data_IF_945169045475
#
_entry.id   IF_945169045475
#
_cell.length_a   1.000
_cell.length_b   1.000
_cell.length_c   1.000
_cell.angle_alpha   90.00
_cell.angle_beta   90.00
_cell.angle_gamma   90.00
#
_symmetry.space_group_name_H-M   'P 1'
#
loop_
_entity.id
_entity.type
_entity.pdbx_description
1 polymer ?
#
# COMPACT_ATOMS: atom_id res chain seq x y z
N UNK A 1 4.59 -11.58 -6.09
CA UNK A 1 5.53 -10.82 -6.93
C UNK A 1 6.17 -9.70 -5.63
N UNK A 2 7.60 -9.80 -5.72
CA UNK A 2 8.46 -9.08 -4.12
C UNK A 2 8.10 -7.59 -4.78
N UNK A 3 8.73 -7.08 -3.63
CA UNK A 3 8.52 -5.43 -3.48
C UNK A 3 9.65 -4.92 -4.62
N UNK A 4 10.52 -5.65 -4.66
CA UNK A 4 11.81 -5.36 -5.82
C UNK A 4 11.66 -4.95 -7.26
N UNK A 5 10.54 -6.40 -7.27
CA UNK A 5 9.95 -6.67 -8.73
C UNK A 5 8.95 -5.52 -8.88
N UNK A 6 8.20 -5.21 -8.04
CA UNK A 6 7.52 -3.77 -7.61
C UNK A 6 8.04 -2.76 -8.01
N UNK A 7 8.96 -2.48 -7.90
CA UNK A 7 9.55 -0.90 -8.09
C UNK A 7 10.76 -0.96 -9.27
N UNK A 8 10.83 -2.50 -9.97
CA UNK A 8 11.32 -2.64 -11.20
C UNK A 8 10.00 -1.92 -12.11
N UNK A 9 9.40 -2.70 -11.90
CA UNK A 9 7.74 -2.10 -12.63
C UNK A 9 7.76 -0.97 -12.70
N UNK A 10 7.74 -0.37 -11.81
CA UNK A 10 7.88 1.54 -11.58
C UNK A 10 8.94 1.96 -12.42
N UNK A 11 9.67 1.71 -12.24
CA UNK A 11 10.97 2.12 -12.98
C UNK A 11 11.15 2.51 -14.12
N UNK A 12 10.85 0.90 -14.82
CA UNK A 12 10.29 0.51 -16.08
C UNK A 12 9.13 1.47 -16.66
N UNK A 13 8.40 1.55 -15.83
CA UNK A 13 6.86 2.35 -16.50
C UNK A 13 7.47 3.61 -16.75
N UNK A 14 7.70 4.40 -15.93
CA UNK A 14 8.30 5.51 -15.73
C UNK A 14 8.85 6.03 -16.54
N UNK A 15 10.06 5.09 -16.72
CA UNK A 15 10.98 5.44 -18.35
C UNK A 15 10.17 5.29 -19.58
N UNK A 16 9.27 4.10 -19.49
CA UNK A 16 8.39 4.25 -21.07
C UNK A 16 7.15 4.82 -20.77
N UNK A 17 6.78 5.84 -20.12
CA UNK A 17 5.65 6.50 -19.72
C UNK A 17 6.29 8.03 -20.46
N UNK A 18 7.81 8.69 -19.52
CA UNK A 18 8.40 9.75 -20.28
C UNK A 18 8.98 9.62 -22.41
N UNK A 19 8.45 8.73 -22.37
CA UNK A 19 9.38 8.17 -23.84
C UNK A 19 7.71 8.20 -24.25
N UNK A 20 7.03 7.55 -24.41
CA UNK A 20 5.93 7.38 -25.05
C UNK A 20 4.96 8.15 -25.19
N UNK A 21 5.00 9.54 -24.15
CA UNK A 21 4.44 10.68 -24.35
C UNK A 21 5.47 11.65 -24.86
N UNK A 22 6.56 11.61 -24.96
CA UNK A 22 7.33 12.31 -25.74
C UNK A 22 7.29 12.28 -27.14
N UNK A 23 7.17 10.63 -27.08
CA UNK A 23 6.81 10.88 -29.01
C UNK A 23 5.78 11.18 -29.50
N UNK A 24 4.44 10.94 -28.53
CA UNK A 24 3.27 10.88 -28.83
C UNK A 24 3.18 12.53 -28.83
N UNK A 25 3.68 13.34 -27.75
CA UNK A 25 3.38 15.25 -28.26
C UNK A 25 4.20 15.36 -29.31
N UNK A 26 5.49 14.78 -29.61
CA UNK A 26 6.27 15.10 -30.88
C UNK A 26 5.25 15.08 -32.08
N UNK A 27 4.52 14.01 -32.08
CA UNK A 27 3.51 13.21 -33.45
C UNK A 27 2.77 14.53 -33.71
N UNK A 28 2.12 14.85 -32.44
CA UNK A 28 0.65 15.59 -32.33
C UNK A 28 1.42 16.98 -32.71
N UNK A 29 2.47 17.42 -32.58
CA UNK A 29 2.51 18.63 -32.58
C UNK A 29 3.26 18.90 -34.50
N UNK A 30 3.72 17.75 -34.64
CA UNK A 30 3.80 17.92 -36.41
C UNK A 30 2.45 17.60 -37.38
N UNK A 31 1.43 16.86 -36.83
CA UNK A 31 0.23 16.81 -37.37
C UNK A 31 -0.41 17.61 -37.17
N UNK A 32 -0.54 18.38 -35.98
CA UNK A 32 -1.43 19.76 -36.07
C UNK A 32 -0.75 20.82 -37.07
N UNK A 33 0.91 21.16 -37.39
CA UNK A 33 1.86 21.90 -38.05
C UNK A 33 1.07 21.80 -39.57
N UNK A 34 1.06 20.43 -39.70
CA UNK A 34 0.80 20.09 -41.17
C UNK A 34 -1.18 20.54 -41.29
N UNK A 35 -1.99 20.45 -40.00
CA UNK A 35 -3.79 20.60 -40.46
C UNK A 35 -4.01 21.73 -40.23
N UNK A 36 -2.77 22.43 -39.70
CA UNK A 36 -3.26 24.57 -39.33
C UNK A 36 -3.29 24.77 -41.17
N UNK A 37 -2.11 23.88 -42.16
CA UNK A 37 -2.67 24.76 -43.18
C UNK A 37 -3.53 24.30 -44.28
N UNK A 38 -4.40 24.17 -43.91
CA UNK A 38 -5.62 23.35 -44.33
C UNK A 38 -6.78 24.60 -44.37
N UNK A 39 -7.35 24.90 -45.36
CA UNK A 39 -8.52 25.64 -45.17
C UNK A 39 -9.92 25.39 -44.96
N UNK A 40 -9.78 24.29 -43.91
CA UNK A 40 -11.13 23.89 -43.42
C UNK A 40 -11.94 24.62 -42.60
N UNK A 41 -13.59 24.46 -42.49
CA UNK A 41 -13.85 25.41 -41.51
C UNK A 41 -14.20 24.40 -40.12
N UNK A 42 -14.54 24.59 -39.18
CA UNK A 42 -14.58 23.68 -37.71
C UNK A 42 -13.17 22.79 -37.38
N UNK A 43 -11.95 23.10 -37.91
CA UNK A 43 -10.91 22.61 -37.53
C UNK A 43 -9.91 23.18 -36.42
N UNK A 44 -10.36 24.57 -36.31
CA UNK A 44 -9.85 25.44 -35.07
C UNK A 44 -10.47 25.18 -33.97
N UNK A 45 -11.62 24.69 -33.52
CA UNK A 45 -12.13 23.83 -32.41
C UNK A 45 -11.31 22.69 -31.95
N UNK A 46 -11.28 21.75 -33.28
CA UNK A 46 -10.72 20.50 -33.06
C UNK A 46 -9.36 20.35 -32.49
N UNK A 47 -8.16 21.85 -33.00
CA UNK A 47 -7.24 21.74 -32.97
C UNK A 47 -6.84 22.33 -31.57
N UNK A 48 -7.89 23.46 -31.02
CA UNK A 48 -7.38 23.46 -29.68
C UNK A 48 -8.06 22.66 -28.59
N UNK A 49 -9.05 21.54 -28.91
CA UNK A 49 -9.24 20.95 -27.94
C UNK A 49 -8.21 19.46 -27.95
N UNK A 50 -7.69 19.50 -29.28
CA UNK A 50 -6.30 18.83 -29.24
C UNK A 50 -4.61 19.23 -28.06
N UNK A 51 -4.89 20.18 -28.07
CA UNK A 51 -3.85 20.70 -27.71
C UNK A 51 -4.11 20.92 -26.03
N UNK A 52 -5.37 21.73 -25.74
CA UNK A 52 -5.84 20.62 -24.20
C UNK A 52 -5.81 19.31 -23.91
N UNK A 53 -5.89 18.13 -24.69
CA UNK A 53 -5.81 17.03 -24.44
C UNK A 53 -4.24 16.80 -24.21
N UNK A 54 -3.53 17.35 -25.01
CA UNK A 54 -1.72 17.32 -24.76
C UNK A 54 -1.60 17.76 -23.49
N UNK A 55 -1.80 18.94 -23.17
CA UNK A 55 -1.30 19.84 -21.70
C UNK A 55 -2.36 18.99 -21.09
N UNK A 56 -2.84 18.30 -21.26
CA UNK A 56 -3.99 17.07 -20.11
C UNK A 56 -3.08 15.83 -19.96
N UNK A 57 -2.46 15.27 -20.79
CA UNK A 57 -1.30 14.36 -21.02
C UNK A 57 -0.10 14.60 -19.99
N UNK A 58 0.86 15.50 -20.76
CA UNK A 58 1.35 15.80 -19.74
C UNK A 58 1.70 16.65 -18.33
N UNK A 59 0.41 17.17 -17.83
CA UNK A 59 0.24 17.30 -16.17
C UNK A 59 -0.10 15.72 -15.55
N UNK A 60 -0.77 14.86 -16.59
CA UNK A 60 -1.07 13.34 -16.03
C UNK A 60 0.29 13.15 -15.17
N UNK A 61 0.99 12.40 -16.73
CA UNK A 61 2.44 12.36 -16.73
C UNK A 61 3.34 12.75 -15.52
N UNK A 62 3.73 14.47 -15.35
CA UNK A 62 3.95 14.66 -13.97
C UNK A 62 3.37 14.27 -13.19
N UNK A 63 2.38 14.50 -12.65
CA UNK A 63 1.47 13.84 -11.62
C UNK A 63 2.09 12.31 -10.80
N UNK A 64 1.91 11.38 -12.37
CA UNK A 64 2.22 9.89 -11.77
C UNK A 64 3.63 10.15 -11.73
N UNK A 65 4.97 10.49 -12.57
CA UNK A 65 6.03 10.54 -11.92
C UNK A 65 6.31 11.13 -10.77
N UNK A 66 5.96 12.37 -9.70
CA UNK A 66 5.71 12.50 -8.45
C UNK A 66 5.50 11.67 -7.57
N UNK A 67 4.27 10.73 -7.81
CA UNK A 67 3.61 9.45 -7.47
C UNK A 67 4.58 8.48 -7.30
N UNK A 68 5.40 8.41 -8.44
CA UNK A 68 6.10 7.12 -8.35
C UNK A 68 7.14 7.23 -7.15
N UNK A 69 8.16 8.46 -7.22
CA UNK A 69 8.57 8.49 -6.13
C UNK A 69 8.16 8.41 -4.54
N UNK A 70 6.66 8.55 -4.42
CA UNK A 70 5.85 8.62 -3.08
C UNK A 70 5.95 7.07 -3.42
N UNK A 71 5.80 6.68 -4.33
CA UNK A 71 5.18 5.24 -4.11
C UNK A 71 6.81 3.78 -3.87
N UNK A 72 7.68 4.44 -3.93
CA UNK A 72 9.04 3.80 -3.88
C UNK A 72 9.38 3.87 -2.46
N UNK A 73 9.20 5.09 -2.23
CA UNK A 73 9.35 5.18 -0.15
C UNK A 73 8.15 4.77 0.35
N UNK A 74 6.86 4.74 -0.43
CA UNK A 74 5.86 4.14 0.71
C UNK A 74 6.14 2.33 0.59
N UNK A 75 6.73 1.83 -0.04
CA UNK A 75 7.11 0.44 -0.16
C UNK A 75 8.28 0.00 0.09
N UNK A 76 9.45 1.09 0.23
CA UNK A 76 10.20 0.76 1.42
C UNK A 76 10.38 0.88 3.13
N UNK A 77 9.08 1.65 3.04
CA UNK A 77 8.63 2.24 4.62
C UNK A 77 7.80 0.74 5.33
N UNK A 78 6.77 0.59 3.90
CA UNK A 78 6.01 -1.21 4.36
C UNK A 78 6.54 -2.01 4.53
N UNK A 79 8.04 -2.10 3.60
CA UNK A 79 8.96 -3.50 3.85
C UNK A 79 9.29 -3.69 5.53
N UNK A 80 10.01 -2.50 6.02
CA UNK A 80 9.95 -2.36 7.51
C UNK A 80 8.72 -2.52 8.29
N UNK A 81 7.64 -1.99 7.93
CA UNK A 81 6.96 -2.81 8.42
C UNK A 81 6.63 -4.31 8.87
N UNK A 82 6.61 -4.99 8.09
CA UNK A 82 7.10 -6.30 7.64
C UNK A 82 7.81 -6.63 8.07
N UNK A 83 8.95 -6.37 8.39
CA UNK A 83 10.48 -7.07 8.91
C UNK A 83 9.71 -7.38 10.55
N UNK A 84 9.68 -5.71 10.71
CA UNK A 84 9.45 -5.67 12.37
C UNK A 84 7.93 -5.92 12.68
N UNK A 85 7.54 -6.62 11.66
CA UNK A 85 5.81 -7.37 12.60
C UNK A 85 6.51 -8.82 12.89
N UNK A 86 7.20 -8.77 11.85
CA UNK A 86 7.93 -10.58 11.87
C UNK A 86 9.08 -10.60 12.99
N UNK A 87 9.84 -9.89 13.44
CA UNK A 87 10.73 -10.11 14.25
C UNK A 87 10.17 -10.15 15.54
N UNK A 88 9.25 -8.95 15.81
CA UNK A 88 8.17 -9.05 16.96
C UNK A 88 7.91 -10.69 17.12
N UNK A 89 7.07 -11.13 16.69
CA UNK A 89 6.33 -11.94 16.65
C UNK A 89 7.67 -13.17 17.10
N UNK A 90 8.31 -13.25 16.03
CA UNK A 90 9.61 -14.43 16.25
C UNK A 90 10.35 -14.37 17.65
N UNK A 91 10.77 -12.79 17.66
CA UNK A 91 11.63 -12.75 19.18
C UNK A 91 11.25 -12.33 20.49
N UNK A 92 9.95 -11.96 20.08
CA UNK A 92 9.09 -11.36 21.32
C UNK A 92 7.72 -12.17 21.38
N UNK A 93 6.66 -12.21 20.78
CA UNK A 93 5.79 -12.72 20.90
C UNK A 93 5.83 -14.38 21.39
N UNK A 94 6.28 -15.31 20.18
CA UNK A 94 6.46 -16.11 20.17
C UNK A 94 7.40 -17.07 21.83
N UNK A 95 8.36 -16.55 22.32
CA UNK A 95 9.03 -16.76 23.22
C UNK A 95 8.23 -16.36 24.61
N UNK A 96 7.61 -15.47 24.51
CA UNK A 96 6.71 -14.77 25.58
C UNK A 96 5.59 -15.93 26.04
N UNK A 97 4.82 -16.16 24.56
CA UNK A 97 3.55 -17.18 24.74
C UNK A 97 4.40 -18.52 25.44
N UNK A 98 5.79 -19.04 25.41
CA UNK A 98 6.60 -20.16 25.59
C UNK A 98 6.33 -20.06 27.00
N UNK A 99 6.46 -19.31 28.09
CA UNK A 99 6.99 -19.39 29.25
C UNK A 99 5.20 -19.65 30.16
N UNK A 100 4.37 -19.20 29.48
CA UNK A 100 2.70 -19.90 30.13
C UNK A 100 2.38 -21.32 29.52
N UNK A 101 3.00 -21.28 28.47
CA UNK A 101 2.36 -22.51 27.76
C UNK A 101 2.98 -24.08 27.42
N UNK A 102 4.41 -23.59 28.41
CA UNK A 102 5.61 -24.79 28.86
C UNK A 102 6.09 -24.21 29.70
N UNK A 103 7.27 -23.53 29.82
CA UNK A 103 7.94 -23.33 30.75
C UNK A 103 7.54 -23.49 32.41
N UNK A 104 6.40 -23.06 32.56
CA UNK A 104 5.90 -22.84 34.04
C UNK A 104 5.92 -24.20 34.13
N UNK A 105 5.10 -24.93 33.29
CA UNK A 105 4.80 -26.80 34.28
C UNK A 105 6.24 -27.50 34.36
N UNK A 106 7.11 -27.03 33.79
CA UNK A 106 9.21 -27.65 34.20
C UNK A 106 9.00 -27.28 35.46
N UNK A 107 8.91 -26.06 36.11
CA UNK A 107 9.24 -25.48 37.16
C UNK A 107 9.02 -26.53 38.24
N UNK A 108 9.91 -27.14 38.97
CA UNK A 108 9.75 -28.53 39.98
C UNK A 108 9.19 -27.67 41.03
N UNK A 109 9.63 -26.36 41.30
CA UNK A 109 8.97 -25.62 42.41
C UNK A 109 7.66 -25.76 42.39
N UNK A 110 6.94 -25.75 41.40
CA UNK A 110 5.59 -25.96 41.77
C UNK A 110 4.87 -27.17 42.05
N UNK A 111 5.47 -28.58 41.86
CA UNK A 111 5.33 -29.74 41.87
C UNK A 111 4.94 -30.07 43.57
N UNK A 112 4.08 -30.37 44.16
CA UNK A 112 3.35 -30.59 45.09
C UNK A 112 4.96 -31.76 45.79
N UNK A 113 4.79 -32.80 44.91
CA UNK A 113 6.15 -33.97 45.73
C UNK A 113 7.40 -33.10 45.71
N UNK A 114 7.42 -31.58 45.19
CA UNK A 114 9.10 -31.58 45.32
C UNK A 114 9.04 -30.24 46.68
N UNK A 115 7.83 -29.36 46.70
CA UNK A 115 7.93 -28.19 47.48
C UNK A 115 6.12 -27.90 47.80
N UNK A 116 5.91 -28.42 49.56
CA UNK A 116 4.70 -28.28 50.15
C UNK A 116 4.47 -27.20 50.73
N UNK A 117 3.58 -26.29 51.40
CA UNK A 117 3.04 -25.31 52.34
C UNK A 117 3.04 -24.43 51.93
N UNK A 118 2.53 -23.02 52.90
CA UNK A 118 1.92 -21.84 52.40
C UNK A 118 2.97 -21.13 51.55
N UNK A 119 4.37 -21.36 51.64
CA UNK A 119 5.68 -20.78 50.44
C UNK A 119 5.78 -21.20 49.13
N UNK A 120 5.35 -22.27 49.11
CA UNK A 120 5.33 -23.64 47.82
C UNK A 120 3.82 -23.26 46.98
N UNK A 121 3.13 -23.15 47.35
CA UNK A 121 1.50 -22.30 47.07
C UNK A 121 1.23 -20.83 46.81
N UNK A 122 2.17 -19.75 47.82
CA UNK A 122 2.73 -18.62 47.27
C UNK A 122 3.44 -18.63 45.56
N UNK A 123 4.26 -19.03 45.61
CA UNK A 123 5.37 -19.76 44.44
C UNK A 123 4.43 -19.51 43.40
N UNK A 124 3.67 -20.68 43.48
CA UNK A 124 2.86 -20.88 42.70
C UNK A 124 1.90 -19.97 41.97
N UNK A 125 1.20 -19.28 42.84
CA UNK A 125 0.28 -18.33 42.71
C UNK A 125 1.18 -17.09 41.85
N UNK A 126 2.63 -17.01 42.32
CA UNK A 126 3.18 -15.69 41.77
C UNK A 126 3.48 -16.12 40.36
N UNK A 127 4.22 -17.72 40.02
CA UNK A 127 4.21 -17.77 38.45
C UNK A 127 3.34 -18.07 37.57
N UNK A 128 2.07 -18.42 38.16
CA UNK A 128 1.13 -18.12 37.57
C UNK A 128 -0.02 -16.76 36.86
N UNK A 129 0.56 -16.16 37.90
CA UNK A 129 0.59 -14.53 37.46
C UNK A 129 1.46 -13.97 36.58
N UNK A 130 2.38 -14.43 36.61
CA UNK A 130 3.37 -13.76 35.59
C UNK A 130 3.26 -14.53 34.35
N UNK A 131 2.80 -15.90 34.06
CA UNK A 131 2.59 -16.73 32.85
C UNK A 131 1.30 -15.58 32.57
N UNK A 132 -0.09 -15.63 33.29
CA UNK A 132 -0.91 -14.73 32.78
C UNK A 132 -0.75 -13.56 31.89
N UNK A 133 0.09 -12.73 32.83
CA UNK A 133 1.03 -11.47 32.08
C UNK A 133 1.95 -11.74 30.85
N UNK A 134 2.51 -12.57 30.83
CA UNK A 134 3.48 -13.22 29.26
C UNK A 134 2.31 -14.00 28.55
N UNK A 135 1.03 -14.34 28.92
CA UNK A 135 -0.28 -14.76 28.12
C UNK A 135 -0.47 -13.34 27.12
N UNK A 136 -0.56 -12.38 27.90
CA UNK A 136 -1.31 -10.89 27.68
C UNK A 136 -0.40 -10.14 27.04
N UNK A 137 0.92 -10.06 27.46
CA UNK A 137 1.77 -9.50 26.64
C UNK A 137 2.05 -9.87 25.25
N UNK A 138 1.99 -11.11 25.00
CA UNK A 138 2.47 -12.09 23.63
C UNK A 138 1.41 -11.93 22.84
N UNK A 139 -0.24 -11.65 23.14
CA UNK A 139 -0.87 -11.53 22.64
C UNK A 139 -1.26 -9.73 21.87
N UNK A 140 -0.86 -9.42 22.89
CA UNK A 140 -0.73 -7.49 22.70
C UNK A 140 0.50 -7.69 21.11
N UNK A 141 1.35 -8.11 21.39
CA UNK A 141 2.61 -8.14 20.07
C UNK A 141 2.13 -9.03 18.85
N UNK A 142 1.13 -10.09 19.14
CA UNK A 142 0.63 -10.76 17.92
C UNK A 142 -0.37 -9.79 17.39
N UNK A 143 -1.01 -8.86 17.83
CA UNK A 143 -1.86 -7.82 17.31
C UNK A 143 -1.54 -6.75 16.71
N UNK A 144 -0.48 -6.48 17.18
CA UNK A 144 0.84 -5.01 16.57
C UNK A 144 1.46 -6.39 15.40
N UNK A 145 2.05 -7.13 15.53
CA UNK A 145 2.94 -7.65 14.53
C UNK A 145 1.73 -8.06 13.26
N UNK A 146 0.30 -8.06 13.47
CA UNK A 146 -0.65 -8.75 12.41
C UNK A 146 -1.43 -7.16 11.78
N UNK A 147 -1.11 -6.03 12.85
CA UNK A 147 -1.66 -4.59 12.16
C UNK A 147 -0.45 -4.13 10.90
N UNK A 148 0.61 -4.45 11.80
CA UNK A 148 1.70 -3.76 11.03
C UNK A 148 1.93 -4.43 9.41
N UNK A 149 1.77 -6.08 9.35
CA UNK A 149 1.56 -6.62 7.91
C UNK A 149 0.17 -6.41 7.36
N UNK A 150 -0.95 -6.38 8.09
CA UNK A 150 -2.60 -5.25 7.47
C UNK A 150 -2.07 -4.13 6.73
N UNK A 151 -0.84 -3.24 7.65
CA UNK A 151 -0.93 -2.12 6.36
C UNK A 151 0.36 -2.16 6.06
N UNK A 152 0.64 -3.36 5.94
CA UNK A 152 1.77 -3.64 4.45
C UNK A 152 1.21 -3.79 3.08
N UNK A 153 0.09 -4.89 3.71
CA UNK A 153 -0.80 -5.61 2.48
C UNK A 153 -1.57 -4.29 1.44
N UNK A 154 -2.12 -3.15 2.75
CA UNK A 154 -2.58 -2.12 2.32
C UNK A 154 -1.42 -1.29 1.20
N UNK A 155 -0.46 -1.00 1.45
CA UNK A 155 0.63 -0.35 0.50
C UNK A 155 0.77 -1.40 -0.64
N UNK A 156 1.24 -2.55 -0.89
CA UNK A 156 1.58 -3.85 -1.80
C UNK A 156 0.66 -3.48 -2.61
N UNK A 157 -1.07 -3.23 -2.30
CA UNK A 157 -2.15 -3.75 -2.85
C UNK A 157 -2.49 -2.12 -3.78
N UNK A 158 -2.16 -0.85 -2.88
CA UNK A 158 -1.59 0.04 -3.76
C UNK A 158 -0.92 0.20 -4.77
N UNK A 159 -0.06 -0.21 -4.34
CA UNK A 159 1.34 -0.42 -5.52
C UNK A 159 1.09 -1.00 -6.69
N UNK A 160 0.30 -2.23 -6.24
CA UNK A 160 -0.31 -2.98 -7.96
C UNK A 160 -1.40 -2.42 -8.53
N UNK A 161 -2.00 -1.27 -7.82
CA UNK A 161 -3.05 -0.49 -8.57
C UNK A 161 -3.17 0.02 -9.11
N UNK A 162 -1.95 0.95 -8.89
CA UNK A 162 -0.76 2.15 -9.68
C UNK A 162 -0.73 1.67 -10.96
N UNK A 163 0.54 0.77 -10.67
CA UNK A 163 0.74 -0.08 -12.12
C UNK A 163 0.13 -0.50 -13.06
N UNK A 164 -1.44 -1.41 -12.35
CA UNK A 164 -2.58 -1.47 -13.57
C UNK A 164 -3.15 -0.16 -14.45
N UNK A 165 -2.88 0.91 -13.45
CA UNK A 165 -3.55 2.51 -13.65
C UNK A 165 -3.00 2.76 -14.71
N UNK A 166 -1.59 2.85 -14.18
CA UNK A 166 -1.10 3.69 -15.10
C UNK A 166 0.33 3.08 -16.60
N UNK A 167 0.23 1.54 -16.59
CA UNK A 167 -0.27 0.57 -17.97
C UNK A 167 -1.13 1.34 -18.81
N UNK A 168 -2.45 1.26 -18.01
CA UNK A 168 -3.38 1.42 -18.63
C UNK A 168 -3.46 2.95 -19.66
N UNK A 169 -2.80 3.75 -18.38
CA UNK A 169 -2.68 4.96 -19.25
C UNK A 169 -1.59 4.99 -20.44
N UNK A 170 -0.51 4.55 -20.72
CA UNK A 170 0.62 4.60 -21.69
C UNK A 170 -0.19 3.52 -22.89
N UNK A 171 -0.93 2.69 -22.78
CA UNK A 171 -1.11 1.73 -23.44
C UNK A 171 -2.23 2.29 -24.39
N UNK A 172 -3.18 3.76 -23.73
CA UNK A 172 -4.08 4.31 -24.39
C UNK A 172 -3.49 5.60 -24.56
N UNK A 173 -2.29 6.41 -24.32
CA UNK A 173 -1.51 7.37 -25.36
C UNK A 173 -0.90 6.57 -26.62
N UNK A 174 -0.26 5.61 -26.50
CA UNK A 174 0.36 4.67 -27.60
C UNK A 174 -0.90 4.73 -28.53
N UNK A 175 -1.95 4.04 -27.98
CA UNK A 175 -2.78 3.75 -29.48
C UNK A 175 -3.39 4.91 -29.59
N UNK A 176 -3.48 6.21 -29.27
CA UNK A 176 -3.51 7.54 -29.55
C UNK A 176 -2.48 8.04 -30.84
N UNK A 177 -1.52 7.90 -29.99
CA UNK A 177 0.12 8.00 -31.30
C UNK A 177 -0.05 7.36 -32.58
N UNK A 178 -0.20 5.63 -32.74
CA UNK A 178 -0.64 5.24 -33.50
C UNK A 178 -2.02 5.55 -34.82
N UNK A 179 -2.72 6.64 -34.38
CA UNK A 179 -4.18 6.98 -34.51
C UNK A 179 -3.67 8.11 -35.07
N UNK A 180 -2.47 9.06 -34.73
CA UNK A 180 -2.22 10.05 -35.20
C UNK A 180 -1.33 10.41 -36.48
N UNK A 181 -1.21 9.29 -37.10
CA UNK A 181 -0.52 8.81 -38.06
C UNK A 181 -1.92 8.67 -39.28
N UNK A 182 -2.24 10.07 -39.90
CA UNK A 182 -3.53 9.77 -40.76
C UNK A 182 -2.72 9.91 -42.05
N UNK A 183 -3.19 9.98 -43.38
CA UNK A 183 -2.93 10.59 -44.45
C UNK A 183 -3.90 11.53 -44.61
N UNK A 184 -3.16 12.51 -45.47
CA UNK A 184 -3.91 13.78 -45.34
C UNK A 184 -5.17 14.10 -46.70
N UNK A 185 -6.27 13.61 -45.78
CA UNK A 185 -7.28 13.26 -45.89
C UNK A 185 -8.62 13.75 -45.56
N UNK A 186 -10.39 13.69 -45.99
CA UNK A 186 -10.91 14.51 -45.41
C UNK A 186 -11.36 14.01 -44.08
N UNK A 187 -10.99 12.66 -43.60
CA UNK A 187 -11.20 12.04 -42.77
C UNK A 187 -10.76 12.69 -41.51
N UNK A 188 -9.97 13.32 -41.46
CA UNK A 188 -9.39 14.15 -40.47
C UNK A 188 -9.62 13.89 -39.43
N UNK A 189 -10.74 14.62 -39.19
CA UNK A 189 -11.96 15.40 -37.75
C UNK A 189 -12.28 13.96 -36.94
N UNK A 190 -12.96 12.97 -37.95
CA UNK A 190 -13.40 12.10 -37.24
C UNK A 190 -12.14 10.87 -36.71
N UNK A 191 -11.41 11.06 -37.24
CA UNK A 191 -9.43 10.33 -36.56
C UNK A 191 -9.80 10.92 -34.92
N UNK A 192 -9.90 12.33 -35.28
CA UNK A 192 -8.86 13.25 -33.96
C UNK A 192 -10.28 13.04 -33.00
N UNK A 193 -11.30 13.33 -33.23
CA UNK A 193 -12.26 12.97 -32.11
C UNK A 193 -12.66 11.43 -31.94
N UNK A 194 -11.68 10.36 -32.52
CA UNK A 194 -11.90 9.16 -31.65
C UNK A 194 -10.26 9.09 -30.55
N UNK A 195 -9.40 9.80 -31.08
CA UNK A 195 -7.78 10.07 -30.73
C UNK A 195 -8.87 10.50 -29.23
N UNK A 196 -9.34 11.71 -29.22
CA UNK A 196 -9.57 12.12 -27.93
C UNK A 196 -10.51 11.55 -26.79
N UNK A 197 -11.37 10.75 -27.56
CA UNK A 197 -12.58 9.61 -26.96
C UNK A 197 -11.60 8.99 -26.06
N UNK A 198 -10.39 8.28 -26.81
CA UNK A 198 -9.27 7.11 -26.05
C UNK A 198 -9.06 7.52 -24.78
N UNK A 199 -8.13 8.51 -25.11
CA UNK A 199 -7.42 9.81 -23.97
C UNK A 199 -8.33 10.26 -22.81
N UNK A 200 -9.86 10.27 -23.04
CA UNK A 200 -10.62 11.10 -21.90
C UNK A 200 -10.57 9.12 -20.97
N UNK A 201 -11.26 8.33 -21.61
CA UNK A 201 -11.28 7.25 -21.15
C UNK A 201 -10.20 6.40 -20.58
N UNK A 202 -9.04 6.53 -21.07
CA UNK A 202 -8.09 6.16 -20.24
C UNK A 202 -7.71 7.03 -18.74
N UNK A 203 -7.56 8.60 -18.95
CA UNK A 203 -7.97 8.66 -18.02
C UNK A 203 -8.82 8.59 -16.81
N UNK A 204 -10.16 8.46 -17.25
CA UNK A 204 -11.18 8.04 -16.03
C UNK A 204 -10.80 6.63 -15.54
N UNK A 205 -10.34 5.73 -16.35
CA UNK A 205 -9.72 4.67 -15.98
C UNK A 205 -8.93 4.74 -14.92
N UNK A 206 -8.15 5.30 -14.95
CA UNK A 206 -6.74 5.70 -14.00
C UNK A 206 -6.90 6.74 -12.68
N UNK A 207 -8.04 7.73 -12.79
CA UNK A 207 -8.70 8.15 -11.81
C UNK A 207 -9.48 7.47 -10.66
N UNK A 208 -10.59 6.12 -11.45
CA UNK A 208 -11.40 5.41 -10.88
C UNK A 208 -10.53 4.44 -9.84
N UNK A 209 -9.42 4.07 -10.48
CA UNK A 209 -8.50 2.86 -10.12
C UNK A 209 -8.25 3.70 -8.98
N UNK A 210 -7.62 4.86 -9.28
CA UNK A 210 -6.91 5.53 -7.61
C UNK A 210 -8.15 5.80 -6.57
N UNK A 211 -9.21 5.84 -7.31
CA UNK A 211 -10.08 6.72 -5.77
C UNK A 211 -10.84 5.56 -5.50
N UNK A 212 -11.12 4.43 -5.83
CA UNK A 212 -11.64 3.35 -5.42
C UNK A 212 -10.10 2.51 -4.21
N UNK A 213 -9.30 2.48 -4.62
CA UNK A 213 -8.30 2.56 -3.13
C UNK A 213 -8.27 2.98 -2.47
N UNK A 214 -8.55 4.64 -2.59
CA UNK A 214 -8.31 5.19 -1.27
C UNK A 214 -9.87 4.82 -0.46
N UNK A 215 -10.36 4.92 -1.09
CA UNK A 215 -11.77 3.88 -0.35
C UNK A 215 -11.37 2.91 0.40
N UNK A 216 -10.11 1.78 0.35
CA UNK A 216 -10.00 0.41 0.63
C UNK A 216 -8.77 0.90 1.53
N UNK A 217 -7.61 1.63 1.37
CA UNK A 217 -6.65 1.80 1.89
C UNK A 217 -6.91 2.49 3.32
N UNK A 218 -8.04 2.97 3.60
CA UNK A 218 -8.51 3.61 4.67
C UNK A 218 -9.17 3.04 6.09
N UNK A 219 -9.84 1.44 5.30
CA UNK A 219 -10.39 1.07 6.06
C UNK A 219 -9.00 0.06 6.56
N UNK A 220 -8.09 -0.36 6.07
CA UNK A 220 -7.30 -1.32 6.45
C UNK A 220 -6.12 -0.79 7.89
N UNK A 221 -5.71 1.09 7.86
CA UNK A 221 -5.08 2.02 8.06
C UNK A 221 -5.73 1.71 9.48
N UNK A 222 -7.16 2.37 9.54
CA UNK A 222 -8.44 2.04 10.56
C UNK A 222 -8.35 1.18 11.41
N UNK A 223 -8.18 -0.09 10.65
CA UNK A 223 -8.17 -1.96 11.13
C UNK A 223 -6.71 -1.54 11.91
N UNK A 224 -5.58 -1.52 11.36
CA UNK A 224 -4.34 -1.28 12.21
C UNK A 224 -4.61 -0.42 12.83
N UNK A 225 -5.06 0.69 13.43
CA UNK A 225 -5.04 1.81 14.42
C UNK A 225 -6.13 1.31 15.53
N UNK A 226 -7.19 0.40 14.74
CA UNK A 226 -8.42 0.27 16.04
C UNK A 226 -7.51 -1.25 16.43
N UNK A 227 -6.83 -2.16 16.00
CA UNK A 227 -6.16 -2.97 16.60
C UNK A 227 -4.97 -2.68 17.43
N UNK A 228 -4.43 -1.96 16.88
CA UNK A 228 -3.67 -1.22 18.02
C UNK A 228 -3.86 -0.35 19.07
N UNK A 229 -4.80 -0.25 19.03
CA UNK A 229 -5.67 0.54 20.63
C UNK A 229 -6.45 -0.42 21.32
N UNK A 230 -6.86 -1.37 20.49
CA UNK A 230 -7.33 -2.49 21.66
C UNK A 230 -6.16 -3.18 22.15
N UNK A 231 -4.77 -3.29 21.53
CA UNK A 231 -3.68 -4.45 22.13
C UNK A 231 -3.53 -3.42 23.71
N UNK A 232 -3.20 -2.38 23.23
CA UNK A 232 -3.27 -1.20 24.14
C UNK A 232 -3.97 -1.49 25.78
N UNK A 233 -5.36 -1.88 25.32
CA UNK A 233 -6.37 -1.76 26.49
C UNK A 233 -7.07 -3.03 27.07
N UNK A 234 -6.14 -4.48 26.02
CA UNK A 234 -6.48 -5.48 26.56
C UNK A 234 -8.13 -6.01 27.16
N UNK A 235 -8.57 -4.93 26.19
CA UNK A 235 -10.61 -5.20 27.08
C UNK A 235 -10.74 -4.34 28.29
N UNK A 236 -10.20 -4.15 28.96
CA UNK A 236 -9.77 -3.29 30.23
C UNK A 236 -9.66 -4.24 31.41
N UNK A 237 -8.98 -5.35 31.03
CA UNK A 237 -8.71 -6.53 32.03
C UNK A 237 -7.28 -6.94 31.61
N UNK A 238 -6.36 -6.21 32.66
CA UNK A 238 -4.66 -6.30 32.32
C UNK A 238 -4.84 -6.80 33.78
N UNK A 239 -3.70 -8.16 33.52
CA UNK A 239 -2.56 -8.40 35.06
C UNK A 239 -1.63 -7.46 35.87
N UNK A 240 -1.66 -6.59 34.68
CA UNK A 240 -0.38 -5.29 34.81
C UNK A 240 -0.89 -3.78 35.72
N UNK A 241 -0.73 -3.42 36.66
CA UNK A 241 -1.07 -2.43 37.22
C UNK A 241 -0.18 -1.02 37.03
N UNK A 242 -0.61 -0.35 36.39
CA UNK A 242 0.14 1.05 35.86
C UNK A 242 1.23 0.92 35.06
N UNK A 243 1.09 -0.12 34.09
CA UNK A 243 2.26 -0.87 33.02
C UNK A 243 3.50 -1.56 34.19
N UNK A 244 3.31 -1.83 35.22
CA UNK A 244 4.15 -2.55 35.90
C UNK A 244 3.80 -4.08 35.95
N UNK A 245 4.79 -4.98 35.94
CA UNK A 245 4.78 -6.58 36.32
C UNK A 245 3.82 -6.76 37.57
N UNK A 246 2.89 -7.54 37.23
CA UNK A 246 2.43 -8.15 38.56
C UNK A 246 2.96 -8.49 39.48
N UNK A 247 2.73 -7.59 40.69
CA UNK A 247 3.41 -8.46 41.91
C UNK A 247 2.31 -8.59 43.24
N UNK A 248 2.23 -10.31 43.70
CA UNK A 248 1.72 -10.90 44.68
C UNK A 248 2.29 -9.90 45.96
N UNK A 249 1.50 -9.19 46.86
CA UNK A 249 1.79 -9.16 48.38
C UNK A 249 1.34 -9.97 49.06
N UNK A 250 2.36 -10.89 49.66
CA UNK A 250 1.91 -11.66 50.41
C UNK A 250 2.16 -10.85 52.08
N UNK A 251 0.93 -11.35 52.64
CA UNK A 251 0.82 -10.77 54.53
C UNK A 251 0.92 -11.60 55.22
#
# INVERSE_FOLDING_TARGET
>A
MSIADMIAKFEEWNNSANETVHNFVETANKALGLIQKLPLPGLQALIEIVKTVLKGVEKVVKYLHDLVDFIIQDLKSAQKLDDTGNDLTQRVAVPVAGVSQGFLSQLEGRKERFWEGDGAKAYTEHTDLQGQACEELSNAYQTLATALHDAYDGCMVFAGAMAVAAGTFIAGVAAAAASLIPPATPAAPAVWAAVVAVLKAALAAAVAAVSAWFLKLHPQLRKAQEGLDKASLNGGKTVFYNGNWPTLTLY
#
